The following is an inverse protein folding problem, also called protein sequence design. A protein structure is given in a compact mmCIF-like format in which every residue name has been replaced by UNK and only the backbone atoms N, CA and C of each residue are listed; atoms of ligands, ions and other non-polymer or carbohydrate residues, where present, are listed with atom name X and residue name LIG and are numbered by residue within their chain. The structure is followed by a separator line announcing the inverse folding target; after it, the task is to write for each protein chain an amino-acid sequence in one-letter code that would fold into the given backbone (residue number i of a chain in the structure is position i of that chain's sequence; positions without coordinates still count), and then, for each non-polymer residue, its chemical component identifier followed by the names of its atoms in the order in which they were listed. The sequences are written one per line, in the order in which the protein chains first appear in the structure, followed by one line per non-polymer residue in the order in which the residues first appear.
data_IF_164899174118
#
_entry.id   IF_164899174118
#
_cell.length_a   1.000
_cell.length_b   1.000
_cell.length_c   1.000
_cell.angle_alpha   90.00
_cell.angle_beta   90.00
_cell.angle_gamma   90.00
#
_symmetry.space_group_name_H-M   'P 1'
#
loop_
_entity.id
_entity.type
_entity.pdbx_description
1 polymer ?
#
# COMPACT_ATOMS: atom_id res chain seq x y z
N UNK A 1 12.84 0.00 12.98
CA UNK A 1 13.49 0.10 11.95
C UNK A 1 13.10 0.02 11.00
N UNK A 2 13.06 0.48 9.47
CA UNK A 2 12.49 0.34 8.01
C UNK A 2 11.99 -0.81 7.50
N UNK A 3 12.60 -2.01 8.35
CA UNK A 3 12.08 -3.77 8.49
C UNK A 3 11.10 -3.84 9.02
N UNK A 4 10.79 -2.90 9.66
CA UNK A 4 9.12 -2.94 10.28
C UNK A 4 8.40 -2.05 9.77
N UNK A 5 8.59 -1.61 8.67
CA UNK A 5 7.57 0.07 8.08
C UNK A 5 6.65 -1.31 6.94
N UNK A 6 7.99 -2.30 6.41
CA UNK A 6 7.34 -2.77 5.50
C UNK A 6 6.17 -3.82 5.26
N UNK A 7 5.33 -4.11 4.76
CA UNK A 7 4.07 -5.01 4.94
C UNK A 7 2.73 -4.42 6.09
N UNK A 8 3.15 -3.15 6.61
CA UNK A 8 2.23 -2.58 7.54
C UNK A 8 1.51 -1.24 6.98
N UNK A 9 0.53 -1.16 7.57
CA UNK A 9 0.10 0.48 7.16
C UNK A 9 0.67 0.93 7.80
N UNK A 10 1.36 2.20 7.27
CA UNK A 10 2.29 3.49 8.01
C UNK A 10 1.83 4.84 8.56
N UNK A 11 1.15 5.37 9.47
CA UNK A 11 0.46 5.88 10.02
C UNK A 11 1.31 6.86 10.72
N UNK A 12 1.42 8.03 10.35
CA UNK A 12 2.64 9.37 10.60
C UNK A 12 1.79 10.53 10.86
N UNK A 13 2.40 10.84 12.22
CA UNK A 13 1.80 11.87 12.96
C UNK A 13 2.77 13.04 12.93
N UNK A 14 3.05 14.11 12.53
CA UNK A 14 3.59 15.19 12.61
C UNK A 14 2.93 16.26 13.34
N UNK A 15 3.39 16.56 14.39
CA UNK A 15 2.85 17.82 15.75
C UNK A 15 3.97 18.22 15.76
N UNK A 16 3.89 19.60 16.36
CA UNK A 16 4.86 20.74 17.40
C UNK A 16 3.98 21.08 18.36
N UNK A 17 4.56 21.36 19.67
CA UNK A 17 4.10 22.56 20.33
C UNK A 17 3.67 23.67 20.24
N UNK A 18 2.73 24.22 20.94
CA UNK A 18 2.31 25.88 20.73
C UNK A 18 1.41 25.62 19.43
N UNK A 19 0.77 24.54 18.93
CA UNK A 19 -0.22 24.84 17.67
C UNK A 19 -1.88 24.83 18.59
N UNK A 20 -2.42 25.52 17.54
CA UNK A 20 -3.90 25.86 18.13
C UNK A 20 -4.64 24.49 18.81
N UNK A 21 -4.63 23.78 17.62
CA UNK A 21 -5.34 22.35 18.00
C UNK A 21 -4.32 21.15 18.74
N UNK A 22 -3.45 21.10 19.45
CA UNK A 22 -2.47 20.31 20.09
C UNK A 22 -3.29 19.87 21.31
N UNK A 23 -3.80 20.14 22.16
CA UNK A 23 -4.48 19.91 23.10
C UNK A 23 -5.59 18.72 22.95
N UNK A 24 -6.19 19.45 21.66
CA UNK A 24 -7.36 18.26 20.77
C UNK A 24 -7.09 16.76 20.24
N UNK A 25 -5.91 17.59 20.01
CA UNK A 25 -5.81 16.25 19.10
C UNK A 25 -4.85 14.62 19.36
N UNK A 26 -3.73 15.44 20.27
CA UNK A 26 -2.99 14.89 21.11
C UNK A 26 -3.92 13.22 21.70
N UNK A 27 -4.94 13.40 22.60
CA UNK A 27 -5.76 12.22 23.27
C UNK A 27 -6.77 11.54 21.69
N UNK A 28 -6.93 12.01 20.77
CA UNK A 28 -7.11 11.02 19.61
C UNK A 28 -6.23 10.42 18.58
N UNK A 29 -4.73 10.71 19.16
CA UNK A 29 -4.03 10.66 18.75
C UNK A 29 -3.72 9.23 19.25
N UNK A 30 -3.35 9.17 20.77
CA UNK A 30 -3.73 8.26 21.52
C UNK A 30 -4.52 7.23 21.71
N UNK A 31 -5.51 7.40 21.33
CA UNK A 31 -6.90 6.21 20.65
C UNK A 31 -6.65 5.49 19.42
N UNK A 32 -6.18 6.16 18.16
CA UNK A 32 -6.24 5.44 17.37
C UNK A 32 -4.83 4.89 17.14
N UNK A 33 -3.70 5.38 18.63
CA UNK A 33 -2.40 4.44 18.72
C UNK A 33 -2.88 2.92 19.20
N UNK A 34 -3.81 2.92 20.41
CA UNK A 34 -4.18 1.88 20.92
C UNK A 34 -5.31 1.20 20.28
N UNK A 35 -6.15 1.58 19.85
CA UNK A 35 -6.81 1.00 18.47
C UNK A 35 -5.86 -0.26 17.37
N UNK A 36 -4.97 0.44 17.26
CA UNK A 36 -4.45 0.03 15.97
C UNK A 36 -3.02 -0.49 15.99
N UNK A 37 -2.56 -0.49 17.25
CA UNK A 37 -0.70 -1.06 17.45
C UNK A 37 -0.90 -2.27 17.22
N UNK A 38 -1.68 -3.17 17.42
CA UNK A 38 -1.62 -4.53 17.13
C UNK A 38 -2.04 -4.96 15.94
N UNK A 39 -2.11 -4.58 15.06
CA UNK A 39 -3.18 -4.61 13.75
C UNK A 39 -1.93 -4.27 12.56
N UNK A 40 -1.40 -5.33 12.57
CA UNK A 40 -0.64 -4.71 10.94
C UNK A 40 -0.30 -3.22 10.75
N UNK A 41 0.28 -2.27 11.86
CA UNK A 41 -0.04 -0.88 11.20
C UNK A 41 1.08 -0.36 12.29
N UNK A 42 2.22 0.51 11.16
CA UNK A 42 3.80 0.94 12.26
C UNK A 42 2.95 2.69 12.40
N UNK A 43 2.84 2.80 13.64
CA UNK A 43 2.26 4.76 14.00
C UNK A 43 3.62 5.19 14.53
N UNK A 44 3.94 6.01 13.61
CA UNK A 44 5.35 6.66 13.65
C UNK A 44 5.03 8.30 14.37
N UNK A 45 5.20 8.50 15.37
CA UNK A 45 5.01 10.00 15.27
C UNK A 45 6.44 11.07 15.14
N UNK A 46 6.38 11.93 14.74
CA UNK A 46 7.32 12.90 14.76
C UNK A 46 7.14 14.24 15.18
N UNK A 47 7.58 14.87 16.09
CA UNK A 47 8.03 16.22 16.68
C UNK A 47 8.78 17.59 16.19
N UNK A 48 7.99 18.28 15.87
CA UNK A 48 9.06 19.95 15.48
C UNK A 48 8.87 21.01 16.51
N UNK A 49 9.63 21.71 16.61
CA UNK A 49 9.75 22.96 17.72
C UNK A 49 10.17 22.75 19.15
N UNK A 50 9.74 23.46 20.06
CA UNK A 50 9.98 23.30 21.71
C UNK A 50 9.91 21.88 22.04
N UNK A 51 11.27 21.07 21.87
CA UNK A 51 11.52 19.79 22.91
C UNK A 51 10.87 19.20 24.01
N UNK A 52 11.34 20.64 24.56
CA UNK A 52 11.00 20.46 26.59
C UNK A 52 9.55 20.62 26.66
N UNK A 53 8.83 21.62 25.86
CA UNK A 53 7.06 21.68 25.84
C UNK A 53 7.04 20.38 25.04
N UNK A 54 7.04 19.99 24.02
CA UNK A 54 6.47 18.58 23.77
C UNK A 54 6.72 17.38 24.99
N UNK A 55 8.07 17.66 25.51
CA UNK A 55 8.31 16.50 26.65
C UNK A 55 7.15 16.61 27.48
N UNK A 56 6.71 17.91 28.21
CA UNK A 56 5.46 18.05 29.00
C UNK A 56 3.98 17.84 28.61
N UNK A 57 3.93 17.68 27.19
CA UNK A 57 2.73 17.75 26.75
C UNK A 57 2.55 16.15 26.70
N UNK A 58 3.78 15.07 26.27
CA UNK A 58 3.68 13.48 26.09
C UNK A 58 3.64 13.35 27.80
N UNK A 59 3.52 13.94 28.71
CA UNK A 59 3.41 13.60 30.17
C UNK A 59 1.80 13.83 30.52
N UNK A 60 1.54 14.89 30.32
CA UNK A 60 0.69 15.40 30.39
C UNK A 60 -0.72 14.95 30.17
N UNK A 61 -0.78 14.32 28.60
CA UNK A 61 -1.75 13.88 27.82
C UNK A 61 -1.32 11.77 27.81
N UNK A 62 -0.19 11.64 28.89
CA UNK A 62 0.32 10.26 28.60
C UNK A 62 0.36 9.84 27.82
N UNK A 63 0.69 9.89 26.80
CA UNK A 63 0.88 9.51 25.00
C UNK A 63 2.19 8.06 25.54
N UNK A 64 1.78 7.35 24.59
CA UNK A 64 2.52 5.86 24.90
C UNK A 64 3.07 5.26 23.45
N UNK A 65 2.55 6.08 22.20
CA UNK A 65 3.31 5.69 21.25
C UNK A 65 4.39 6.53 21.07
N UNK A 66 5.47 5.86 20.26
CA UNK A 66 7.02 6.44 20.05
C UNK A 66 7.34 7.96 19.30
N UNK A 67 7.63 8.69 20.27
CA UNK A 67 7.65 10.15 19.44
C UNK A 67 9.43 10.38 18.97
N UNK A 68 9.70 10.55 17.84
CA UNK A 68 10.96 11.17 17.22
C UNK A 68 11.05 12.34 17.25
N UNK A 69 12.78 12.81 17.44
CA UNK A 69 12.77 14.50 16.89
C UNK A 69 12.66 14.36 15.24
N UNK A 70 12.43 15.49 14.84
CA UNK A 70 12.13 15.89 13.21
C UNK A 70 12.80 14.90 12.37
N UNK A 71 11.87 13.65 12.13
CA UNK A 71 11.98 12.78 10.97
C UNK A 71 12.20 13.43 9.35
N UNK A 72 13.47 13.77 8.82
CA UNK A 72 13.94 14.52 8.02
C UNK A 72 13.09 13.38 6.83
N UNK A 73 11.99 13.32 6.59
CA UNK A 73 11.41 12.58 5.40
C UNK A 73 11.39 13.79 3.72
N UNK A 74 11.88 13.75 3.11
CA UNK A 74 12.25 14.79 1.77
C UNK A 74 10.52 15.00 1.09
N UNK A 75 9.76 14.29 1.57
CA UNK A 75 7.91 14.30 1.13
C UNK A 75 6.83 14.45 2.40
N UNK A 76 7.73 14.81 3.48
CA UNK A 76 7.54 15.40 4.96
C UNK A 76 7.27 16.76 4.20
N UNK A 77 7.54 17.33 3.17
CA UNK A 77 7.54 18.82 2.48
C UNK A 77 6.22 19.09 2.48
N UNK A 78 5.02 19.19 3.20
CA UNK A 78 3.68 19.18 3.53
C UNK A 78 3.63 20.86 4.17
N UNK A 79 3.66 21.61 3.27
CA UNK A 79 3.25 23.08 4.12
C UNK A 79 3.05 23.36 5.46
N UNK A 80 2.35 22.22 6.12
CA UNK A 80 0.98 22.14 7.50
C UNK A 80 2.31 21.82 8.44
N UNK A 81 2.92 20.61 8.59
CA UNK A 81 4.16 20.30 9.86
C UNK A 81 3.30 19.93 10.91
N UNK A 82 2.06 19.86 10.69
CA UNK A 82 1.22 19.39 11.41
C UNK A 82 -0.17 18.55 11.00
N UNK A 83 -0.27 17.27 11.50
CA UNK A 83 -1.49 16.66 10.83
C UNK A 83 -0.64 14.60 10.31
N UNK A 84 -1.66 14.24 9.77
CA UNK A 84 -1.66 13.05 9.77
C UNK A 84 -1.14 12.58 7.69
N UNK A 85 -0.06 11.68 7.97
CA UNK A 85 0.03 10.82 6.42
C UNK A 85 0.05 9.33 6.95
N UNK A 86 -1.08 9.02 6.00
CA UNK A 86 -1.02 7.21 5.54
C UNK A 86 -0.30 6.57 4.31
N UNK A 87 0.51 6.01 4.63
CA UNK A 87 0.65 4.98 3.75
C UNK A 87 -0.12 3.62 3.27
N UNK A 88 0.07 2.80 2.54
CA UNK A 88 -0.40 1.66 2.50
C UNK A 88 0.98 0.26 2.97
N UNK A 89 0.41 -1.16 2.62
CA UNK A 89 1.26 -1.62 3.15
C UNK A 89 2.67 -1.74 2.20
N UNK A 90 2.49 -0.46 0.91
CA UNK A 90 3.21 -1.36 -0.31
C UNK A 90 4.44 0.29 -0.29
N UNK A 91 3.83 1.27 0.89
CA UNK A 91 4.45 2.64 0.68
C UNK A 91 4.10 3.58 -0.41
N UNK A 92 3.00 3.51 -0.82
CA UNK A 92 2.45 4.80 -1.15
C UNK A 92 1.73 5.24 -0.58
N UNK A 93 1.43 6.92 -0.68
CA UNK A 93 0.78 7.51 0.39
C UNK A 93 -0.73 7.54 -0.06
N UNK A 94 -1.51 7.36 0.60
CA UNK A 94 -2.89 6.78 0.41
C UNK A 94 -3.65 8.39 1.17
N UNK A 95 -2.79 9.16 1.52
CA UNK A 95 -3.58 10.05 2.50
C UNK A 95 -2.53 11.42 2.29
N UNK A 96 -2.72 12.30 2.74
CA UNK A 96 -1.53 13.88 2.74
C UNK A 96 -2.60 14.79 3.55
N UNK A 97 -2.15 14.74 4.56
CA UNK A 97 -2.50 16.14 5.51
C UNK A 97 -3.94 17.01 5.04
N UNK A 98 -5.27 17.01 5.40
CA UNK A 98 -5.98 17.75 4.93
C UNK A 98 -7.08 17.54 6.07
N UNK A 99 -7.99 16.68 6.60
CA UNK A 99 -8.44 16.59 7.56
C UNK A 99 -8.47 15.07 8.20
N UNK A 100 -8.51 15.14 10.06
CA UNK A 100 -8.17 13.55 10.42
C UNK A 100 -9.04 13.01 10.22
N UNK A 101 -10.59 13.06 9.94
CA UNK A 101 -12.09 12.26 9.67
C UNK A 101 -11.17 11.19 8.48
N UNK A 102 -10.65 11.98 7.47
CA UNK A 102 -10.25 11.44 5.71
C UNK A 102 -8.76 10.60 6.09
N UNK A 103 -8.29 10.64 7.25
CA UNK A 103 -6.86 9.90 7.31
C UNK A 103 -6.93 8.87 8.38
N UNK A 104 -7.87 8.76 9.39
CA UNK A 104 -9.39 7.88 10.02
C UNK A 104 -9.31 6.65 8.88
N UNK A 105 -10.23 7.62 7.95
CA UNK A 105 -11.23 6.47 6.56
C UNK A 105 -9.83 5.91 5.92
N UNK A 106 -8.80 6.48 5.45
CA UNK A 106 -7.45 5.82 4.73
C UNK A 106 -7.17 5.13 5.44
N UNK A 107 -6.79 5.15 6.90
CA UNK A 107 -6.04 3.86 7.58
C UNK A 107 -6.98 2.89 7.99
N UNK A 108 -8.34 3.06 7.62
CA UNK A 108 -9.17 1.70 8.21
C UNK A 108 -9.26 1.10 6.72
N UNK A 109 -9.28 1.87 5.88
CA UNK A 109 -9.52 1.13 4.53
C UNK A 109 -8.15 0.33 4.28
N UNK A 110 -7.11 0.76 4.41
CA UNK A 110 -5.49 0.11 3.70
C UNK A 110 -5.39 -0.84 5.42
N UNK A 111 -5.72 -0.95 6.28
CA UNK A 111 -5.53 -2.03 6.94
C UNK A 111 -6.91 -3.06 6.57
N UNK A 112 -7.48 -2.71 6.69
CA UNK A 112 -8.63 -3.90 5.55
C UNK A 112 -8.04 -4.57 4.06
N UNK A 113 -7.32 -3.71 3.72
CA UNK A 113 -6.08 -4.36 2.89
C UNK A 113 -5.23 -5.35 2.97
N UNK A 114 -4.74 -5.27 4.32
CA UNK A 114 -3.78 -6.05 4.35
C UNK A 114 -3.83 -7.76 4.66
N UNK A 115 -2.83 -8.25 3.65
CA UNK A 115 -3.31 -9.67 3.75
C UNK A 115 -4.02 -9.85 2.87
N UNK A 116 -4.85 -9.14 1.84
CA UNK A 116 -5.75 -9.31 0.97
C UNK A 116 -4.71 -9.54 -0.43
N UNK A 117 -4.84 -10.42 -1.71
CA UNK A 117 -4.42 -10.36 -2.50
C UNK A 117 -4.37 -9.00 -3.30
N UNK A 118 -3.73 -9.07 -4.14
CA UNK A 118 -3.61 -7.40 -5.40
C UNK A 118 -4.75 -7.89 -6.05
N UNK A 119 -5.87 -6.80 -6.27
CA UNK A 119 -7.08 -6.36 -7.50
C UNK A 119 -6.40 -5.54 -8.51
N UNK A 120 -6.39 -6.72 -9.59
CA UNK A 120 -5.97 -6.46 -10.72
C UNK A 120 -6.67 -5.34 -11.83
N UNK A 121 -7.75 -4.52 -10.95
CA UNK A 121 -8.57 -3.55 -11.78
C UNK A 121 -8.11 -2.30 -11.35
N UNK A 122 -7.14 -2.10 -10.07
CA UNK A 122 -7.01 -0.86 -9.85
C UNK A 122 -8.06 -0.58 -8.57
N UNK A 123 -8.75 0.97 -9.27
CA UNK A 123 -9.93 1.80 -8.93
C UNK A 123 -10.79 1.59 -9.49
N UNK A 124 -10.80 0.72 -10.93
CA UNK A 124 -12.25 0.23 -11.59
C UNK A 124 -12.92 -0.53 -10.42
N UNK A 125 -14.19 0.12 -10.59
CA UNK A 125 -15.03 -0.98 -10.21
C UNK A 125 -16.12 -1.04 -11.43
N UNK A 126 -16.52 -2.68 -10.67
CA UNK A 126 -17.28 -3.12 -11.85
C UNK A 126 -19.02 -3.08 -11.14
N UNK A 127 -19.74 -2.90 -12.16
CA UNK A 127 -21.55 -2.06 -12.00
C UNK A 127 -22.02 -3.51 -11.59
N UNK A 128 -23.16 -3.04 -10.31
CA UNK A 128 -23.40 -4.43 -9.85
C UNK A 128 -24.55 -5.10 -11.09
N UNK A 129 -24.57 -4.46 -12.21
CA UNK A 129 -25.39 -5.54 -13.06
C UNK A 129 -24.51 -5.94 -14.07
N UNK A 130 -23.30 -5.83 -14.81
CA UNK A 130 -22.05 -5.67 -14.94
C UNK A 130 -21.98 -7.54 -15.39
N UNK A 131 -22.03 -8.28 -16.12
CA UNK A 131 -22.02 -9.44 -16.66
C UNK A 131 -20.34 -9.97 -15.87
N UNK A 132 -19.41 -9.04 -15.70
CA UNK A 132 -18.21 -9.32 -15.50
C UNK A 132 -17.86 -9.02 -14.40
N UNK A 133 -19.40 -8.78 -12.98
CA UNK A 133 -19.08 -8.68 -11.60
C UNK A 133 -18.24 -9.88 -10.90
N UNK A 134 -19.34 -11.54 -11.78
CA UNK A 134 -18.54 -12.62 -11.23
C UNK A 134 -16.96 -12.57 -11.40
N UNK A 135 -16.09 -11.53 -12.64
CA UNK A 135 -15.23 -12.47 -12.51
C UNK A 135 -14.10 -11.69 -11.54
N UNK A 136 -14.73 -10.80 -10.27
CA UNK A 136 -14.13 -9.96 -9.35
C UNK A 136 -13.25 -10.86 -8.32
N UNK A 137 -13.45 -12.04 -8.24
CA UNK A 137 -12.85 -12.86 -7.44
C UNK A 137 -11.65 -13.39 -8.25
N UNK A 138 -11.81 -13.42 -9.39
CA UNK A 138 -10.80 -13.73 -10.31
C UNK A 138 -9.65 -12.81 -10.79
N UNK A 139 -10.11 -11.59 -10.89
CA UNK A 139 -8.88 -10.51 -11.21
C UNK A 139 -8.10 -10.50 -9.66
N UNK A 140 -7.57 -11.32 -9.46
CA UNK A 140 -6.70 -11.14 -8.05
C UNK A 140 -5.67 -11.68 -8.70
N UNK A 141 -4.14 -10.73 -8.22
CA UNK A 141 -2.93 -11.48 -8.27
C UNK A 141 -2.61 -12.77 -8.15
N UNK A 142 -1.85 -13.82 -8.78
CA UNK A 142 -1.80 -14.77 -8.43
C UNK A 142 -2.64 -15.76 -8.75
N UNK A 143 -3.63 -15.72 -9.73
CA UNK A 143 -4.97 -16.20 -10.16
C UNK A 143 -4.69 -15.78 -11.59
N UNK A 144 -4.67 -17.56 -12.67
CA UNK A 144 -4.30 -17.16 -13.89
C UNK A 144 -5.46 -16.52 -14.62
N UNK A 145 -4.84 -15.27 -16.15
CA UNK A 145 -6.08 -14.54 -16.32
C UNK A 145 -6.37 -15.01 -17.72
N UNK A 146 -5.52 -15.90 -18.20
CA UNK A 146 -5.90 -16.25 -19.99
C UNK A 146 -7.29 -16.69 -20.28
N UNK A 147 -7.97 -17.08 -19.44
CA UNK A 147 -9.41 -17.06 -19.69
C UNK A 147 -10.23 -16.24 -19.47
N UNK A 148 -10.15 -15.43 -18.57
CA UNK A 148 -10.64 -14.29 -18.19
C UNK A 148 -10.14 -13.60 -19.80
N UNK A 149 -8.68 -13.14 -20.01
CA UNK A 149 -8.44 -12.34 -20.86
C UNK A 149 -9.53 -12.50 -22.62
N UNK A 150 -9.57 -14.34 -22.43
CA UNK A 150 -9.95 -15.27 -23.98
C UNK A 150 -10.99 -14.59 -23.99
N UNK A 151 -12.09 -15.23 -23.10
CA UNK A 151 -13.69 -14.36 -22.51
C UNK A 151 -14.02 -12.83 -22.99
N UNK A 152 -13.10 -12.08 -22.51
CA UNK A 152 -12.92 -10.58 -22.64
C UNK A 152 -13.08 -10.57 -23.88
N UNK A 153 -11.79 -10.83 -25.01
CA UNK A 153 -11.31 -10.49 -25.97
C UNK A 153 -12.34 -11.17 -26.93
N UNK A 154 -13.29 -12.18 -26.65
CA UNK A 154 -14.68 -12.81 -27.27
C UNK A 154 -15.51 -11.53 -27.40
N UNK A 155 -15.90 -11.42 -26.43
CA UNK A 155 -16.96 -10.44 -26.12
C UNK A 155 -17.00 -9.16 -27.10
N UNK A 156 -15.83 -8.52 -26.90
CA UNK A 156 -14.95 -7.54 -28.02
C UNK A 156 -15.59 -8.20 -29.22
N UNK A 157 -15.23 -8.90 -30.19
CA UNK A 157 -15.04 -8.97 -30.99
C UNK A 157 -16.36 -9.51 -31.61
N UNK A 158 -17.77 -9.91 -30.30
CA UNK A 158 -19.09 -10.14 -30.74
C UNK A 158 -19.82 -8.56 -31.10
N UNK A 159 -19.52 -7.32 -30.19
CA UNK A 159 -19.81 -5.97 -30.07
C UNK A 159 -19.54 -5.31 -31.70
N UNK A 160 -17.89 -6.11 -32.61
CA UNK A 160 -17.73 -5.66 -33.73
C UNK A 160 -18.33 -6.21 -34.45
N UNK A 161 -19.75 -7.21 -34.69
CA UNK A 161 -20.58 -7.39 -35.55
C UNK A 161 -21.46 -6.61 -35.65
N UNK A 162 -21.72 -6.62 -37.10
CA UNK A 162 -23.16 -5.21 -37.69
C UNK A 162 -23.91 -5.71 -37.26
N UNK A 163 -24.44 -7.56 -36.96
CA UNK A 163 -25.49 -7.15 -36.60
C UNK A 163 -25.68 -7.49 -34.61
N UNK A 164 -25.04 -7.02 -34.04
CA UNK A 164 -25.00 -6.66 -32.59
C UNK A 164 -25.75 -5.66 -31.94
N UNK A 165 -26.58 -6.35 -31.09
CA UNK A 165 -27.41 -5.55 -30.67
C UNK A 165 -26.86 -4.19 -29.67
N UNK A 166 -27.53 -3.23 -29.05
CA UNK A 166 -27.25 -1.77 -28.30
C UNK A 166 -26.39 -2.74 -27.00
N UNK A 167 -26.85 -3.92 -26.23
CA UNK A 167 -27.03 -4.41 -25.02
C UNK A 167 -25.42 -5.56 -25.57
N UNK A 168 -25.08 -6.07 -26.47
CA UNK A 168 -23.65 -6.42 -26.76
C UNK A 168 -22.79 -5.40 -27.39
N UNK A 169 -22.84 -4.74 -28.01
CA UNK A 169 -21.83 -3.13 -27.93
C UNK A 169 -22.11 -2.65 -26.68
N UNK A 170 -22.18 -2.36 -26.08
CA UNK A 170 -21.99 -1.97 -24.16
C UNK A 170 -21.65 -2.69 -23.53
N UNK A 171 -21.68 -4.47 -23.45
CA UNK A 171 -20.84 -5.33 -23.35
C UNK A 171 -19.33 -5.50 -23.73
N UNK A 172 -19.39 -5.50 -24.98
CA UNK A 172 -17.96 -5.07 -25.86
C UNK A 172 -17.29 -3.91 -25.06
N UNK A 173 -17.70 -2.59 -25.00
CA UNK A 173 -17.30 -1.41 -24.24
C UNK A 173 -16.33 -1.39 -22.96
N UNK A 174 -17.50 -2.53 -21.95
CA UNK A 174 -17.01 -2.87 -20.84
C UNK A 174 -15.93 -3.67 -20.79
N UNK A 175 -15.57 -4.83 -22.01
CA UNK A 175 -14.89 -5.35 -21.72
C UNK A 175 -13.61 -5.19 -22.15
N UNK A 176 -13.55 -3.91 -23.04
CA UNK A 176 -12.55 -3.12 -23.20
C UNK A 176 -11.92 -2.00 -22.79
N UNK A 177 -12.94 -1.81 -21.46
CA UNK A 177 -12.51 -0.85 -20.47
C UNK A 177 -11.62 -2.04 -19.41
N UNK A 178 -12.47 -3.09 -19.07
CA UNK A 178 -11.75 -4.18 -18.23
C UNK A 178 -9.95 -4.46 -18.84
N UNK A 179 -10.27 -4.67 -20.26
CA UNK A 179 -8.58 -5.31 -20.59
C UNK A 179 -7.79 -4.01 -20.49
N UNK A 180 -8.12 -2.48 -20.62
CA UNK A 180 -7.37 -1.46 -20.72
C UNK A 180 -7.14 -1.53 -19.04
N UNK A 181 -7.83 -1.57 -18.24
CA UNK A 181 -7.33 -1.61 -16.61
C UNK A 181 -6.19 -2.64 -16.27
N UNK A 182 -6.29 -3.95 -16.91
CA UNK A 182 -5.97 -5.00 -17.08
C UNK A 182 -3.93 -4.85 -17.47
N UNK A 183 -3.88 -4.10 -18.72
CA UNK A 183 -2.66 -3.64 -18.89
C UNK A 183 -2.09 -2.79 -18.10
N UNK A 184 -2.76 -1.57 -17.98
CA UNK A 184 -2.24 -0.72 -17.08
C UNK A 184 -1.71 -1.17 -15.30
N UNK A 185 -2.67 -1.74 -15.06
CA UNK A 185 -2.25 -2.79 -13.54
C UNK A 185 -1.03 -3.33 -13.59
N UNK A 186 -0.97 -4.37 -14.52
CA UNK A 186 0.06 -5.23 -15.03
C UNK A 186 1.43 -4.36 -15.03
N UNK A 187 1.44 -2.83 -15.63
CA UNK A 187 2.43 -2.46 -15.31
C UNK A 187 2.99 -1.74 -14.31
N UNK A 188 1.83 -1.38 -13.67
CA UNK A 188 1.72 -0.72 -12.64
C UNK A 188 2.81 -1.49 -11.75
N UNK A 189 2.38 -2.80 -11.34
CA UNK A 189 2.00 -4.01 -10.58
C UNK A 189 3.46 -4.41 -10.75
N UNK A 190 4.21 -4.21 -11.79
CA UNK A 190 5.42 -4.32 -12.34
C UNK A 190 6.62 -3.70 -11.47
N UNK A 191 6.26 -2.27 -11.91
CA UNK A 191 6.81 -1.23 -11.28
C UNK A 191 7.34 -1.42 -9.91
N UNK A 192 6.05 -1.63 -9.07
CA UNK A 192 6.35 -1.73 -7.61
C UNK A 192 6.71 -2.78 -7.22
N UNK A 193 6.73 -3.73 -8.00
CA UNK A 193 7.41 -5.09 -7.92
C UNK A 193 8.73 -5.19 -7.35
N UNK A 194 9.47 -4.38 -8.78
CA UNK A 194 10.72 -3.82 -8.98
C UNK A 194 11.56 -2.78 -7.85
N UNK A 195 10.12 -1.70 -7.86
CA UNK A 195 10.94 -0.83 -6.42
C UNK A 195 11.36 -1.18 -5.26
N UNK A 196 10.29 -2.76 -4.98
CA UNK A 196 9.80 -2.80 -3.36
C UNK A 196 11.65 -4.09 -3.83
N UNK A 197 11.65 -4.56 -4.59
CA UNK A 197 12.62 -4.99 -4.71
C UNK A 197 13.99 -4.14 -3.78
N UNK A 198 14.55 -3.26 -3.78
CA UNK A 198 15.51 -2.49 -3.32
C UNK A 198 15.74 -2.55 -1.92
N UNK A 199 14.44 -1.73 -1.43
CA UNK A 199 14.28 -1.86 0.35
C UNK A 199 14.06 -3.46 0.87
N UNK A 200 13.17 -3.98 -0.08
CA UNK A 200 12.08 -5.60 0.62
C UNK A 200 12.38 -6.24 -0.50
N UNK A 201 13.32 -6.89 -0.82
CA UNK A 201 13.39 -8.11 -2.17
C UNK A 201 12.99 -9.39 -1.32
N UNK A 202 12.81 -9.83 0.23
CA UNK A 202 12.19 -11.11 0.38
C UNK A 202 10.59 -11.32 -0.30
N UNK A 203 10.11 -9.82 -0.13
CA UNK A 203 8.55 -9.73 -0.50
C UNK A 203 8.56 -9.40 -2.17
N UNK A 204 9.14 -9.02 -2.43
CA UNK A 204 9.25 -8.02 -4.27
C UNK A 204 9.08 -9.89 -4.58
N UNK A 205 9.97 -11.01 -4.21
CA UNK A 205 10.05 -12.13 -4.56
C UNK A 205 8.75 -13.01 -4.65
N UNK A 206 7.80 -12.90 -3.33
CA UNK A 206 6.74 -13.01 -3.46
C UNK A 206 5.69 -12.75 -4.00
N UNK A 207 5.54 -11.21 -4.99
CA UNK A 207 4.37 -10.56 -5.49
C UNK A 207 4.84 -10.64 -7.04
N UNK A 208 6.30 -10.81 -7.03
CA UNK A 208 7.29 -11.45 -8.24
C UNK A 208 6.28 -13.32 -8.84
N UNK A 209 6.41 -13.99 -7.92
CA UNK A 209 5.96 -15.35 -8.14
C UNK A 209 4.15 -15.08 -8.20
N UNK A 210 3.83 -14.28 -7.64
CA UNK A 210 2.16 -14.09 -7.81
C UNK A 210 2.39 -13.35 -9.34
N UNK A 211 2.65 -12.49 -9.28
CA UNK A 211 2.55 -11.92 -10.95
C UNK A 211 2.90 -13.28 -12.02
N UNK A 212 3.88 -14.17 -12.00
CA UNK A 212 4.24 -15.23 -12.92
C UNK A 212 3.09 -15.99 -13.07
N UNK A 213 1.99 -16.15 -12.13
CA UNK A 213 1.18 -16.93 -12.23
C UNK A 213 -0.28 -16.41 -13.01
N UNK A 214 -0.52 -14.62 -12.76
CA UNK A 214 -1.07 -14.14 -12.96
C UNK A 214 -1.07 -13.61 -14.93
N UNK A 215 0.53 -13.70 -15.16
CA UNK A 215 1.06 -13.11 -15.98
C UNK A 215 2.12 -13.94 -16.89
N UNK A 216 1.77 -15.35 -17.18
CA UNK A 216 2.79 -16.58 -17.43
C UNK A 216 3.22 -15.91 -18.58
N UNK A 217 3.37 -15.18 -19.53
CA UNK A 217 3.99 -14.25 -20.58
C UNK A 217 4.93 -13.62 -20.38
N UNK A 218 4.86 -13.06 -19.48
CA UNK A 218 5.85 -12.32 -18.82
C UNK A 218 6.88 -13.06 -17.83
N UNK A 219 6.79 -14.18 -17.29
CA UNK A 219 7.21 -14.69 -16.46
C UNK A 219 8.71 -15.00 -16.60
N UNK A 220 8.87 -14.92 -18.01
CA UNK A 220 10.78 -15.07 -18.20
C UNK A 220 11.28 -13.97 -17.81
N UNK A 221 10.87 -13.00 -18.39
CA UNK A 221 12.05 -11.76 -17.81
C UNK A 221 11.92 -11.61 -15.89
N UNK A 222 10.43 -11.86 -15.32
CA UNK A 222 10.27 -11.27 -14.12
C UNK A 222 11.19 -12.70 -13.27
N UNK A 223 11.23 -13.80 -13.84
CA UNK A 223 11.83 -14.68 -13.05
C UNK A 223 13.25 -14.96 -13.47
N UNK A 224 14.36 -14.07 -14.41
CA UNK A 224 15.37 -13.44 -14.31
C UNK A 224 15.65 -12.72 -13.20
N UNK A 225 15.06 -11.66 -13.19
CA UNK A 225 15.24 -10.31 -11.80
C UNK A 225 15.26 -11.25 -10.39
N UNK A 226 14.45 -12.57 -10.09
CA UNK A 226 14.09 -13.12 -9.01
C UNK A 226 15.08 -13.80 -8.50
N UNK A 227 16.25 -14.21 -9.42
CA UNK A 227 17.23 -14.79 -9.22
C UNK A 227 18.29 -13.64 -7.87
N UNK A 228 18.25 -12.23 -9.01
CA UNK A 228 19.29 -11.37 -8.41
C UNK A 228 18.34 -11.13 -6.80
N UNK A 229 17.01 -10.51 -6.86
CA UNK A 229 16.57 -10.20 -5.34
C UNK A 229 16.54 -11.45 -4.38
N UNK A 230 16.54 -12.87 -4.69
CA UNK A 230 16.71 -13.46 -3.60
C UNK A 230 18.25 -13.69 -3.32
N UNK A 231 19.58 -13.26 -4.12
CA UNK A 231 20.93 -12.93 -3.87
C UNK A 231 21.01 -11.61 -2.43
N UNK A 232 19.83 -10.41 -2.99
CA UNK A 232 19.49 -9.44 -2.32
C UNK A 232 19.09 -9.60 -0.73
N UNK A 233 18.03 -10.51 -0.91
CA UNK A 233 17.20 -10.48 -0.09
C UNK A 233 18.09 -11.50 1.52
N UNK A 234 18.84 -12.08 0.41
CA UNK A 234 19.91 -13.08 1.90
C UNK A 234 20.39 -12.13 2.56
N UNK A 235 21.33 -10.81 1.51
CA UNK A 235 22.17 -9.83 1.77
C UNK A 235 21.34 -9.12 3.50
N UNK A 236 20.11 -8.67 2.83
CA UNK A 236 19.22 -7.66 3.81
C UNK A 236 19.03 -8.51 4.88
N UNK A 237 19.01 -10.24 5.11
CA UNK A 237 18.39 -10.80 6.09
C UNK A 237 19.74 -10.84 6.87
N UNK A 238 20.54 -11.00 6.22
CA UNK A 238 21.67 -10.73 7.18
C UNK A 238 22.23 -9.84 7.82
N UNK A 239 22.36 -8.60 7.40
CA UNK A 239 22.25 -7.56 8.02
C UNK A 239 21.10 -6.93 9.03
N UNK A 240 20.15 -7.36 8.72
CA UNK A 240 19.00 -7.71 9.53
C UNK A 240 19.52 -8.19 11.10
N UNK A 241 19.73 -9.70 10.69
CA UNK A 241 20.26 -10.35 12.13
C UNK A 241 21.36 -9.77 12.38
N UNK A 242 22.31 -8.89 12.22
CA UNK A 242 23.48 -8.30 12.77
C UNK A 242 23.29 -7.54 13.40
N UNK A 243 21.98 -6.27 12.86
CA UNK A 243 21.65 -5.15 13.75
C UNK A 243 20.55 -5.73 15.11
N UNK A 244 20.28 -6.90 14.60
CA UNK A 244 19.38 -7.30 16.15
C UNK A 244 20.49 -7.75 16.89
N UNK A 245 21.61 -8.50 16.58
CA UNK A 245 22.50 -8.91 18.14
C UNK A 245 23.42 -7.62 18.32
N UNK A 246 23.83 -6.51 17.66
CA UNK A 246 24.30 -5.38 18.32
C UNK A 246 23.14 -4.38 19.17
N UNK A 247 22.15 -4.41 18.66
CA UNK A 247 20.63 -3.72 19.73
C UNK A 247 20.28 -4.72 20.99
N UNK A 248 20.74 -5.72 20.95
CA UNK A 248 20.58 -7.08 22.15
C UNK A 248 22.14 -6.79 23.04
N UNK A 249 23.20 -6.26 22.64
CA UNK A 249 24.35 -6.11 23.64
C UNK A 249 24.11 -4.58 23.76
N UNK A 250 23.94 -3.89 23.56
CA UNK A 250 23.72 -2.19 23.78
C UNK A 250 22.25 -1.98 25.14
N UNK A 251 21.43 -3.22 25.54
CA UNK A 251 20.74 -2.78 26.67
C UNK A 251 21.38 -3.84 27.67
#
# INVERSE_FOLDING_TARGET
READLVGNVVCVFYWQPGHENIEAILPRVEALWDAYKTKHCVFVSSVSGNLDEAKKLIKEHKLTFSVYEKLDMADAQSTTRFGFLVLNPRGKVLYGNQNDRAATEALVNALGEVGKPYALLGDMELDKKSKYRSLEKSLVLGKPLKNVVKKLRSDIKKGEAKSASDVIKEQASEAESILSALDTSKSEIKEEIETLADYHAARAIKLAKQFCVSYPEDAAEMKAKMAEWTALAKEQAKAAAEAKKEAAHKK
#
